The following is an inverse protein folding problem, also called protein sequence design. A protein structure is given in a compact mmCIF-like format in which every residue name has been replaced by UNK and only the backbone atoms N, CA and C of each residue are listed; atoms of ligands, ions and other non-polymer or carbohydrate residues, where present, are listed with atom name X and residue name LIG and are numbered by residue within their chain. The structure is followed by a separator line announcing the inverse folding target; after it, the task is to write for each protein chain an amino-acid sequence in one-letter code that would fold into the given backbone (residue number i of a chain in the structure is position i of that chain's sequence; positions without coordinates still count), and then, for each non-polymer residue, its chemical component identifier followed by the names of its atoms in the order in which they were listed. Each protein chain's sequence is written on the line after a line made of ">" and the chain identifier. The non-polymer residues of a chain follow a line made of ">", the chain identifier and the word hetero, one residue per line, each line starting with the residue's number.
data_IF_299434635891
#
_entry.id   IF_299434635891
#
_cell.length_a   1.000
_cell.length_b   1.000
_cell.length_c   1.000
_cell.angle_alpha   90.00
_cell.angle_beta   90.00
_cell.angle_gamma   90.00
#
_symmetry.space_group_name_H-M   'P 1'
#
loop_
_entity.id
_entity.type
_entity.pdbx_description
1 polymer ?
#
# COMPACT_ATOMS: atom_id res chain seq x y z
N UNK A 1 10.04 -4.96 -16.61
CA UNK A 1 9.15 -3.37 -15.56
C UNK A 1 10.07 -3.29 -14.86
N UNK A 2 9.65 -1.89 -15.00
CA UNK A 2 9.75 -1.03 -13.58
C UNK A 2 9.74 -1.09 -12.20
N UNK A 3 9.92 -1.94 -11.57
CA UNK A 3 8.87 -1.33 -10.15
C UNK A 3 9.58 -0.56 -9.58
N UNK A 4 9.59 0.85 -9.79
CA UNK A 4 9.99 2.34 -9.57
C UNK A 4 9.55 1.78 -7.89
N UNK A 5 10.60 2.65 -7.31
CA UNK A 5 10.30 2.17 -5.66
C UNK A 5 10.13 3.24 -4.71
N UNK A 6 8.18 2.45 -5.46
CA UNK A 6 7.36 3.55 -5.60
C UNK A 6 6.85 3.28 -3.51
N UNK A 7 6.00 4.40 -2.97
CA UNK A 7 5.62 4.03 -1.62
C UNK A 7 4.52 3.17 -1.74
N UNK A 8 4.57 1.94 -0.88
CA UNK A 8 3.63 0.84 -0.22
C UNK A 8 2.39 0.98 -0.83
N UNK A 9 1.90 2.56 0.10
CA UNK A 9 0.58 3.24 -1.00
C UNK A 9 0.10 3.24 -1.79
N UNK A 10 0.90 4.05 -2.92
CA UNK A 10 0.67 3.63 -4.49
C UNK A 10 0.62 2.54 -4.99
N UNK A 11 1.28 1.57 -4.62
CA UNK A 11 1.42 -0.05 -5.09
C UNK A 11 -0.20 -0.67 -4.53
N UNK A 12 -0.61 -0.16 -3.86
CA UNK A 12 -2.32 -0.59 -3.59
C UNK A 12 -2.82 0.30 -3.85
N UNK A 13 -3.10 1.54 -4.08
CA UNK A 13 -3.84 2.33 -5.04
C UNK A 13 -3.38 1.47 -6.09
N UNK A 14 -2.29 1.60 -7.22
CA UNK A 14 -2.69 1.01 -8.35
C UNK A 14 -3.30 -0.55 -8.89
N UNK A 15 -2.83 -1.22 -7.76
CA UNK A 15 -3.96 -2.52 -7.42
C UNK A 15 -5.35 -2.28 -7.31
N UNK A 16 -6.03 -1.62 -6.12
CA UNK A 16 -6.78 -1.27 -6.07
C UNK A 16 -7.98 -0.76 -7.39
N UNK A 17 -7.20 0.06 -8.25
CA UNK A 17 -7.64 0.17 -9.56
C UNK A 17 -7.80 -1.06 -10.91
N UNK A 18 -6.77 -1.79 -10.62
CA UNK A 18 -6.45 -2.67 -11.43
C UNK A 18 -7.38 -3.81 -11.34
N UNK A 19 -7.89 -4.09 -9.74
CA UNK A 19 -8.41 -4.90 -9.46
C UNK A 19 -9.85 -4.75 -10.00
N UNK A 20 -10.71 -5.95 -10.26
CA UNK A 20 -12.14 -5.90 -10.76
C UNK A 20 -12.69 -5.82 -9.39
N UNK A 21 -12.72 -5.45 -7.95
CA UNK A 21 -13.26 -5.21 -7.03
C UNK A 21 -13.79 -3.84 -6.88
N UNK A 22 -14.83 -3.76 -6.50
CA UNK A 22 -15.79 -2.64 -5.98
C UNK A 22 -15.23 -2.03 -4.82
N UNK A 23 -15.21 -0.98 -4.37
CA UNK A 23 -15.15 -0.60 -2.67
C UNK A 23 -15.35 -1.22 -2.42
N UNK A 24 -17.27 -1.50 -2.50
CA UNK A 24 -17.84 -1.84 -1.34
C UNK A 24 -17.58 -3.50 -1.19
N UNK A 25 -16.77 -3.94 -2.36
CA UNK A 25 -16.51 -5.74 -1.89
C UNK A 25 -15.23 -5.46 -1.24
N UNK A 26 -14.51 -4.91 -1.56
CA UNK A 26 -13.37 -4.58 -0.40
C UNK A 26 -13.91 -3.84 0.89
N UNK A 27 -14.37 -3.34 1.26
CA UNK A 27 -14.89 -2.94 2.20
C UNK A 27 -16.02 -4.12 3.32
N UNK A 28 -16.63 -5.25 2.46
CA UNK A 28 -16.96 -6.12 2.97
C UNK A 28 -16.04 -7.28 3.26
N UNK A 29 -14.64 -7.23 2.52
CA UNK A 29 -13.71 -8.12 2.86
C UNK A 29 -12.34 -7.90 3.87
N UNK A 30 -12.25 -6.54 3.96
CA UNK A 30 -11.64 -6.01 4.46
C UNK A 30 -12.08 -5.40 5.83
N UNK A 31 -13.07 -4.81 6.52
CA UNK A 31 -13.96 -3.97 6.85
C UNK A 31 -13.27 -2.64 7.34
N UNK A 32 -12.41 -2.25 6.42
CA UNK A 32 -12.29 -1.11 5.99
C UNK A 32 -13.23 0.00 6.01
N UNK A 33 -13.47 0.75 6.43
CA UNK A 33 -14.77 2.05 5.86
C UNK A 33 -14.55 2.52 4.79
N UNK A 34 -15.50 2.62 4.09
CA UNK A 34 -15.49 2.44 2.66
C UNK A 34 -14.71 4.43 2.02
N UNK A 35 -15.19 5.35 3.32
CA UNK A 35 -14.39 6.42 3.27
C UNK A 35 -13.03 6.95 3.58
N UNK A 36 -12.73 5.95 3.83
CA UNK A 36 -11.02 5.16 4.26
C UNK A 36 -11.03 5.03 2.88
N UNK A 37 -10.84 3.81 2.48
CA UNK A 37 -10.89 3.03 1.11
C UNK A 37 -10.87 4.00 0.15
N UNK A 38 -11.93 5.52 -0.28
CA UNK A 38 -12.33 6.29 -1.04
C UNK A 38 -11.26 7.38 -0.76
N UNK A 39 -11.12 7.86 0.49
CA UNK A 39 -9.56 9.06 0.58
C UNK A 39 -7.93 8.27 0.43
N UNK A 40 -8.05 7.21 0.24
CA UNK A 40 -6.70 6.01 0.15
C UNK A 40 -6.66 6.28 -1.47
N UNK A 41 -7.74 5.90 -2.19
CA UNK A 41 -7.90 5.98 -3.92
C UNK A 41 -7.50 7.30 -4.10
N UNK A 42 -7.22 8.06 -3.55
CA UNK A 42 -7.68 9.65 -3.94
C UNK A 42 -6.13 10.31 -3.11
N UNK A 43 -5.09 9.54 -2.74
CA UNK A 43 -4.00 9.82 -2.07
C UNK A 43 -4.23 10.54 -0.70
N UNK A 44 -5.45 11.09 -0.22
CA UNK A 44 -5.98 11.92 0.53
C UNK A 44 -5.17 11.14 1.87
N UNK A 45 -5.81 9.82 2.29
CA UNK A 45 -5.23 8.98 3.58
C UNK A 45 -4.11 7.88 3.03
N UNK A 46 -3.50 7.69 4.92
CA UNK A 46 -2.68 6.58 4.59
C UNK A 46 -3.56 5.42 5.12
N UNK A 47 -2.68 4.27 5.71
CA UNK A 47 -3.25 2.98 6.09
C UNK A 47 -2.61 2.83 7.58
N UNK A 48 -2.57 2.25 8.38
CA UNK A 48 -2.40 1.18 9.20
C UNK A 48 -1.36 0.00 8.60
N UNK A 49 -0.62 -0.65 9.47
CA UNK A 49 0.40 -1.78 8.95
C UNK A 49 -1.01 -3.01 8.75
N UNK A 50 -1.94 -2.80 9.70
CA UNK A 50 -2.79 -3.98 9.67
C UNK A 50 -4.28 -3.88 8.77
N UNK A 51 -4.44 -2.71 8.85
CA UNK A 51 -5.23 -2.14 7.17
C UNK A 51 -4.56 -2.60 6.06
N UNK A 52 -3.23 -2.32 5.69
CA UNK A 52 -2.48 -2.80 4.45
C UNK A 52 -2.15 -4.68 4.61
N UNK A 53 -2.14 -4.98 5.00
CA UNK A 53 -2.09 -6.45 5.51
C UNK A 53 -3.51 -7.07 4.96
N UNK A 54 -4.43 -6.51 5.49
CA UNK A 54 -6.28 -7.07 4.87
C UNK A 54 -6.41 -6.54 3.70
N UNK A 55 -5.89 -5.26 3.49
CA UNK A 55 -6.10 -5.12 1.86
C UNK A 55 -5.60 -5.80 0.93
N UNK A 56 -3.93 -5.85 1.18
CA UNK A 56 -3.18 -7.11 0.29
C UNK A 56 -3.71 -8.17 0.11
N UNK A 57 -4.26 -8.99 1.38
CA UNK A 57 -4.99 -9.93 1.20
C UNK A 57 -5.99 -9.68 0.56
N UNK A 58 -6.98 -9.02 0.35
CA UNK A 58 -8.14 -9.24 -0.52
C UNK A 58 -8.08 -8.74 -1.71
N UNK A 59 -6.75 -8.19 -2.22
CA UNK A 59 -6.67 -7.87 -3.68
C UNK A 59 -5.37 -9.45 -4.17
N UNK A 60 -5.53 -10.17 -3.46
CA UNK A 60 -4.34 -10.94 -4.06
C UNK A 60 -2.86 -11.21 -3.79
N UNK A 61 -2.61 -9.80 -2.95
CA UNK A 61 -1.32 -9.45 -2.39
C UNK A 61 -0.47 -10.07 -1.41
N UNK A 62 1.26 -10.18 -1.40
CA UNK A 62 1.75 -10.33 -0.35
C UNK A 62 2.62 -8.98 0.00
N UNK A 63 2.86 -8.56 1.34
CA UNK A 63 3.79 -7.63 1.97
C UNK A 63 5.03 -8.36 2.48
N UNK A 64 6.16 -8.05 1.18
CA UNK A 64 7.42 -8.66 1.88
C UNK A 64 8.07 -7.22 2.41
N UNK A 65 9.01 -7.66 3.53
CA UNK A 65 10.24 -6.84 4.03
C UNK A 65 11.48 -7.12 3.84
N UNK A 66 12.50 -6.62 3.46
CA UNK A 66 13.69 -6.84 2.91
C UNK A 66 14.81 -6.22 4.00
N UNK A 67 15.49 -6.66 4.05
CA UNK A 67 16.87 -5.63 4.57
C UNK A 67 17.28 -4.65 3.91
N UNK A 68 16.89 -2.95 4.57
CA UNK A 68 17.37 -2.23 3.69
C UNK A 68 19.08 -2.76 3.36
N UNK A 69 19.29 -2.42 2.19
CA UNK A 69 20.36 -1.68 2.05
C UNK A 69 20.89 -0.73 2.63
N UNK A 70 22.05 -1.07 3.35
CA UNK A 70 22.60 0.60 3.71
C UNK A 70 23.44 1.23 2.91
N UNK A 71 23.20 2.47 2.38
CA UNK A 71 23.47 3.09 1.65
C UNK A 71 24.87 3.55 2.62
N UNK A 72 25.95 3.39 2.65
CA UNK A 72 26.64 4.46 3.50
C UNK A 72 26.98 5.75 3.67
N UNK A 73 25.97 6.41 4.62
CA UNK A 73 26.07 7.71 4.26
C UNK A 73 27.44 8.02 4.51
N UNK A 74 28.13 8.93 3.86
CA UNK A 74 29.55 9.61 4.10
C UNK A 74 29.05 10.65 5.12
N UNK A 75 29.96 9.88 6.35
CA UNK A 75 30.19 11.07 8.07
C UNK A 75 30.94 12.32 6.89
N UNK A 76 30.02 13.23 7.26
CA UNK A 76 30.54 14.33 6.89
C UNK A 76 31.14 15.16 8.25
N UNK A 77 32.57 14.47 8.60
CA UNK A 77 33.48 15.21 9.51
C UNK A 77 33.45 16.78 9.11
N UNK A 78 32.59 17.57 9.77
CA UNK A 78 33.11 19.20 10.10
C UNK A 78 33.15 19.74 11.16
#
# INVERSE_FOLDING_TARGET
>A
MMFDMGNVLDDLRKAMKASEKTRYRLWKETGIDQSHLAKLLNGEAGLSFENMERLAEALGLEIITRPAKRTTAKTKDR
#
